data_IF_112853034162
#
_entry.id   IF_112853034162
#
_cell.length_a   1.000
_cell.length_b   1.000
_cell.length_c   1.000
_cell.angle_alpha   90.00
_cell.angle_beta   90.00
_cell.angle_gamma   90.00
#
_symmetry.space_group_name_H-M   'P 1'
#
loop_
_entity.id
_entity.type
_entity.pdbx_description
1 polymer ?
#
# COMPACT_ATOMS: atom_id res chain seq x y z
N UNK A 1 10.50 14.90 45.09
CA UNK A 1 9.57 16.50 43.76
C UNK A 1 9.69 15.44 42.32
N UNK A 2 8.97 15.80 41.95
CA UNK A 2 8.54 15.10 40.06
C UNK A 2 8.92 16.06 39.00
N UNK A 3 10.03 15.77 38.27
CA UNK A 3 10.72 16.91 37.58
C UNK A 3 9.54 16.69 36.52
N UNK A 4 8.86 18.01 35.68
CA UNK A 4 7.90 17.71 34.20
C UNK A 4 8.66 18.50 33.43
N UNK A 5 8.99 17.67 32.25
CA UNK A 5 9.77 18.35 31.08
C UNK A 5 8.58 18.44 29.83
N UNK A 6 8.46 19.76 29.58
CA UNK A 6 7.10 20.14 28.22
C UNK A 6 8.38 20.69 27.06
N UNK A 7 7.72 19.75 26.01
CA UNK A 7 8.20 19.98 24.68
C UNK A 7 7.29 20.56 24.22
N UNK A 8 7.96 21.71 23.17
CA UNK A 8 7.25 22.44 22.19
C UNK A 8 6.55 21.41 20.77
N UNK A 9 5.74 21.82 20.23
CA UNK A 9 5.25 21.10 18.79
C UNK A 9 6.20 20.99 18.11
N UNK A 10 6.06 19.79 17.28
CA UNK A 10 7.24 19.77 15.87
C UNK A 10 6.19 20.08 14.74
N UNK A 11 7.04 20.51 13.65
CA UNK A 11 6.00 21.22 12.61
C UNK A 11 6.92 20.19 11.09
N UNK A 12 6.56 20.27 10.17
CA UNK A 12 6.62 19.86 9.09
C UNK A 12 5.65 20.40 7.76
N UNK A 13 6.28 21.12 6.85
CA UNK A 13 5.45 22.02 6.18
C UNK A 13 4.87 23.12 6.49
N UNK A 14 5.35 23.81 7.84
CA UNK A 14 4.78 25.17 8.38
C UNK A 14 3.74 24.57 8.92
N UNK A 15 3.13 23.59 9.50
CA UNK A 15 2.07 23.51 10.86
C UNK A 15 2.59 22.58 11.54
N UNK A 16 1.84 22.20 12.96
CA UNK A 16 2.24 21.20 13.84
C UNK A 16 1.43 19.65 13.03
N UNK A 17 2.90 18.86 13.06
CA UNK A 17 2.74 17.38 13.06
C UNK A 17 1.65 17.36 14.16
N UNK A 18 0.98 15.96 14.30
CA UNK A 18 -0.48 15.57 15.01
C UNK A 18 -0.84 14.22 13.85
N UNK A 19 -1.20 13.46 14.84
CA UNK A 19 -1.73 12.23 14.55
C UNK A 19 -3.36 12.57 13.74
N UNK A 20 -3.76 13.63 13.87
CA UNK A 20 -5.55 13.62 12.90
C UNK A 20 -4.75 13.93 11.41
N UNK A 21 -3.85 15.02 11.47
CA UNK A 21 -3.20 15.18 10.47
C UNK A 21 -2.26 14.07 9.51
N UNK A 22 -1.76 13.37 10.03
CA UNK A 22 -1.06 11.80 9.44
C UNK A 22 -2.46 10.78 9.31
N UNK A 23 -3.45 10.82 9.86
CA UNK A 23 -4.59 10.26 9.23
C UNK A 23 -5.76 10.56 8.62
N UNK A 24 -5.73 11.93 8.41
CA UNK A 24 -6.45 12.43 6.90
C UNK A 24 -5.33 12.10 5.95
N UNK A 25 -3.70 12.45 5.86
CA UNK A 25 -3.11 12.33 4.33
C UNK A 25 -3.39 10.97 4.28
N UNK A 26 -3.35 10.13 5.31
CA UNK A 26 -3.47 8.50 4.47
C UNK A 26 -5.01 8.26 4.11
N UNK A 27 -5.80 8.68 4.74
CA UNK A 27 -6.95 8.46 4.24
C UNK A 27 -7.52 8.91 2.94
N UNK A 28 -6.63 10.33 2.53
CA UNK A 28 -6.91 10.38 0.67
C UNK A 28 -5.73 10.14 0.22
N UNK A 29 -4.99 9.25 0.56
CA UNK A 29 -3.57 7.97 -0.30
C UNK A 29 -2.43 8.95 -0.65
N UNK A 30 -2.39 10.15 0.64
CA UNK A 30 -1.32 11.01 0.32
C UNK A 30 0.19 10.26 1.31
N UNK A 31 0.15 9.44 0.99
CA UNK A 31 0.69 8.65 1.65
C UNK A 31 2.43 9.16 1.72
N UNK A 32 3.14 9.75 0.62
CA UNK A 32 4.18 10.96 0.81
C UNK A 32 4.27 12.11 2.04
N UNK A 33 3.11 12.91 2.06
CA UNK A 33 2.94 13.59 2.99
C UNK A 33 2.66 13.27 4.47
N UNK A 34 2.15 12.14 4.83
CA UNK A 34 2.31 11.19 5.77
C UNK A 34 3.40 10.88 5.84
N UNK A 35 4.43 10.19 5.00
CA UNK A 35 5.69 10.05 5.42
C UNK A 35 6.48 11.27 6.25
N UNK A 36 6.44 11.95 5.28
CA UNK A 36 7.08 13.63 5.86
C UNK A 36 6.67 13.80 7.12
N UNK A 37 5.75 13.94 7.86
CA UNK A 37 4.98 13.62 9.11
C UNK A 37 5.27 12.79 10.03
N UNK A 38 5.73 11.55 9.71
CA UNK A 38 6.03 10.16 10.21
C UNK A 38 7.49 10.14 10.54
N UNK A 39 8.28 11.03 9.53
CA UNK A 39 9.87 10.65 9.46
C UNK A 39 9.99 8.89 9.22
N UNK A 40 9.59 8.61 8.23
CA UNK A 40 9.55 7.52 7.67
C UNK A 40 8.10 6.55 6.88
N UNK A 41 8.27 6.24 5.71
CA UNK A 41 7.60 5.68 4.87
C UNK A 41 6.29 4.36 5.56
N UNK A 42 4.54 4.97 5.37
CA UNK A 42 4.33 4.22 6.33
C UNK A 42 3.93 2.60 5.88
N UNK A 43 3.79 1.56 7.20
CA UNK A 43 4.05 0.45 6.68
C UNK A 43 2.81 -0.48 6.98
N UNK A 44 2.66 -1.48 6.21
CA UNK A 44 1.59 -2.40 6.72
C UNK A 44 2.45 -3.75 6.42
N UNK A 45 2.14 -4.96 7.23
CA UNK A 45 2.80 -5.91 7.93
C UNK A 45 1.31 -7.04 7.70
N UNK A 46 1.65 -8.08 7.07
CA UNK A 46 0.81 -9.49 6.94
C UNK A 46 1.37 -10.52 6.41
N UNK A 47 0.21 -11.49 6.49
CA UNK A 47 0.53 -12.80 5.85
C UNK A 47 -0.50 -12.55 4.00
N UNK A 48 0.37 -13.22 3.01
CA UNK A 48 -0.13 -13.52 2.19
C UNK A 48 -1.29 -14.64 2.06
N UNK A 49 -2.29 -14.82 1.72
CA UNK A 49 -3.33 -15.61 1.73
C UNK A 49 -4.24 -15.27 0.38
N UNK A 50 -4.52 -16.86 0.03
CA UNK A 50 -5.31 -16.75 -1.16
C UNK A 50 -6.81 -15.76 -1.40
N UNK A 51 -6.52 -15.62 -2.57
CA UNK A 51 -7.76 -14.64 -3.43
C UNK A 51 -7.89 -15.76 -4.33
N UNK A 52 -8.67 -14.68 -5.93
CA UNK A 52 -9.53 -14.93 -6.81
C UNK A 52 -8.26 -15.58 -8.13
N UNK A 53 -6.98 -15.28 -7.65
CA UNK A 53 -5.91 -15.31 -8.17
C UNK A 53 -6.08 -15.03 -9.59
N UNK A 54 -6.84 -14.09 -9.97
CA UNK A 54 -6.86 -13.23 -11.62
C UNK A 54 -6.19 -12.23 -12.42
N UNK A 55 -5.23 -11.74 -11.24
CA UNK A 55 -3.89 -11.44 -12.38
C UNK A 55 -2.65 -12.43 -12.76
N UNK A 56 -3.38 -13.84 -12.38
CA UNK A 56 -1.91 -14.89 -12.42
C UNK A 56 -2.12 -15.31 -14.55
N UNK A 57 -3.61 -15.18 -14.39
CA UNK A 57 -3.94 -14.96 -16.42
C UNK A 57 -3.69 -14.10 -17.07
N UNK A 58 -3.11 -13.07 -16.68
CA UNK A 58 -3.16 -11.82 -17.28
C UNK A 58 -1.31 -11.55 -17.59
N UNK A 59 -0.63 -11.92 -16.44
CA UNK A 59 0.83 -12.02 -16.17
C UNK A 59 0.93 -10.83 -14.99
N UNK A 60 0.33 -10.79 -14.23
CA UNK A 60 0.33 -9.80 -13.13
C UNK A 60 -0.18 -10.48 -11.84
N UNK A 61 0.41 -11.22 -11.45
CA UNK A 61 0.08 -12.50 -10.07
C UNK A 61 0.01 -11.13 -8.85
N UNK A 62 -1.04 -11.11 -8.24
CA UNK A 62 -1.53 -10.81 -6.89
C UNK A 62 -1.28 -11.25 -5.68
N UNK A 63 -0.41 -11.19 -4.34
CA UNK A 63 -0.42 -11.23 -3.36
C UNK A 63 -1.68 -10.52 -2.55
N UNK A 64 -2.67 -11.16 -2.30
CA UNK A 64 -3.65 -11.20 -1.00
C UNK A 64 -3.25 -11.09 0.00
N UNK A 65 -3.26 -9.29 0.89
CA UNK A 65 -2.46 -9.60 2.21
C UNK A 65 -3.67 -9.41 3.40
N UNK A 66 -3.88 -10.31 4.57
CA UNK A 66 -4.15 -10.34 5.85
C UNK A 66 -3.56 -9.55 6.86
N UNK A 67 -3.79 -8.22 6.97
CA UNK A 67 -2.62 -7.51 8.31
C UNK A 67 -2.46 -8.53 9.01
N UNK A 68 -1.52 -8.44 10.11
CA UNK A 68 -1.48 -8.98 11.42
C UNK A 68 -2.12 -8.11 12.56
N UNK A 69 -2.10 -6.53 12.18
CA UNK A 69 -2.72 -5.74 12.79
C UNK A 69 -4.17 -5.19 11.84
N UNK A 70 -5.02 -5.51 12.25
CA UNK A 70 -6.55 -5.25 11.69
C UNK A 70 -7.27 -4.20 12.16
N UNK A 71 -6.60 -2.96 12.68
CA UNK A 71 -7.24 -2.12 12.97
C UNK A 71 -6.43 -1.27 12.42
N UNK A 72 -5.33 -1.51 11.82
CA UNK A 72 -4.38 -0.51 11.41
C UNK A 72 -4.79 0.32 10.11
N UNK A 73 -4.78 1.18 9.99
CA UNK A 73 -5.32 2.56 9.21
C UNK A 73 -4.65 2.13 7.99
N UNK A 74 -5.55 1.73 7.14
CA UNK A 74 -5.22 1.79 5.70
C UNK A 74 -5.34 3.14 4.66
N UNK A 75 -4.27 3.19 3.82
CA UNK A 75 -4.28 4.59 3.40
C UNK A 75 -5.49 4.15 1.98
N UNK A 76 -5.67 5.38 1.62
CA UNK A 76 -7.28 5.73 0.89
C UNK A 76 -6.93 4.57 -0.56
N UNK A 77 -8.04 4.25 -0.63
CA UNK A 77 -8.60 3.41 -2.18
C UNK A 77 -7.33 3.84 -3.33
N UNK A 78 -6.94 3.36 -4.14
CA UNK A 78 -6.14 3.58 -5.09
C UNK A 78 -4.79 2.21 -5.40
N UNK A 79 -4.02 2.97 -6.29
CA UNK A 79 -2.70 2.12 -6.67
C UNK A 79 -1.79 2.51 -6.35
N UNK A 80 -0.89 1.90 -5.22
CA UNK A 80 0.59 2.79 -4.97
C UNK A 80 1.61 1.83 -5.47
N UNK A 81 2.57 2.78 -5.42
CA UNK A 81 4.30 1.99 -5.31
C UNK A 81 4.67 1.55 -4.15
N UNK A 82 4.92 0.07 -3.97
CA UNK A 82 5.53 0.39 -2.45
C UNK A 82 6.99 -0.88 -2.45
N UNK A 83 7.35 -0.50 -1.70
CA UNK A 83 8.60 -1.57 -1.18
C UNK A 83 7.92 -2.75 -0.52
N UNK A 84 8.39 -3.86 -1.48
CA UNK A 84 7.95 -5.32 -0.59
C UNK A 84 9.08 -6.18 0.02
N UNK A 85 8.95 -6.08 1.35
CA UNK A 85 9.88 -7.25 1.99
C UNK A 85 9.34 -8.52 2.41
N UNK A 86 10.09 -9.31 1.99
CA UNK A 86 9.71 -10.93 2.15
C UNK A 86 11.18 -11.96 1.80
N UNK A 87 10.89 -12.86 3.01
CA UNK A 87 12.32 -14.19 2.64
C UNK A 87 13.55 -13.29 2.71
N UNK A 88 13.60 -12.39 3.63
CA UNK A 88 14.83 -11.76 4.32
C UNK A 88 15.38 -10.65 2.44
N UNK A 89 14.57 -10.80 1.38
CA UNK A 89 15.05 -9.87 0.15
C UNK A 89 13.50 -8.35 0.22
N UNK A 90 14.30 -7.44 -0.65
CA UNK A 90 13.62 -6.32 -1.04
C UNK A 90 13.40 -6.15 -2.12
N UNK A 91 11.95 -5.82 -3.00
CA UNK A 91 11.05 -5.81 -4.26
C UNK A 91 10.80 -4.66 -4.05
N UNK A 92 10.20 -4.15 -5.41
CA UNK A 92 9.30 -3.11 -5.90
C UNK A 92 7.83 -3.89 -5.82
N UNK A 93 6.73 -3.27 -5.69
CA UNK A 93 5.63 -3.65 -5.89
C UNK A 93 4.54 -3.05 -6.62
N UNK A 94 3.50 -3.16 -6.80
CA UNK A 94 1.97 -2.03 -7.34
C UNK A 94 1.43 -2.43 -6.14
N UNK A 95 1.05 -2.23 -5.63
CA UNK A 95 0.11 -2.58 -4.39
C UNK A 95 -1.52 -1.60 -4.32
N UNK A 96 -2.40 -2.09 -5.13
CA UNK A 96 -3.77 -1.83 -5.10
C UNK A 96 -4.80 -2.14 -3.55
N UNK A 97 -5.05 -1.23 -2.99
CA UNK A 97 -6.37 -0.60 -1.86
C UNK A 97 -7.22 -0.08 -2.44
N UNK A 98 -8.19 -1.71 -2.07
CA UNK A 98 -9.62 -1.05 -2.37
C UNK A 98 -10.55 -2.28 -2.11
N UNK A 99 -12.15 -1.70 -2.40
CA UNK A 99 -13.22 -2.57 -1.90
C UNK A 99 -13.71 -3.52 -2.58
N UNK A 100 -14.13 -4.44 -1.91
CA UNK A 100 -14.34 -5.76 -2.72
C UNK A 100 -15.85 -5.47 -2.26
N UNK A 101 -17.15 -5.43 -3.17
CA UNK A 101 -18.39 -5.78 -2.50
C UNK A 101 -18.74 -7.12 -2.51
N UNK A 102 -18.57 -7.58 -1.12
CA UNK A 102 -18.93 -8.81 -0.52
C UNK A 102 -20.58 -9.05 -0.26
N UNK A 103 -21.16 -10.14 -0.87
CA UNK A 103 -22.60 -10.60 -0.32
C UNK A 103 -22.91 -10.75 1.05
N UNK A 104 -24.09 -9.77 1.59
CA UNK A 104 -24.08 -10.32 3.06
C UNK A 104 -23.15 -9.92 4.16
N UNK A 105 -21.70 -9.24 4.46
CA UNK A 105 -21.16 -8.81 5.41
C UNK A 105 -20.50 -7.80 5.11
N UNK A 106 -21.05 -6.92 4.27
CA UNK A 106 -20.68 -5.37 3.71
C UNK A 106 -19.24 -5.21 3.03
N UNK A 107 -19.16 -4.18 2.45
CA UNK A 107 -17.22 -3.77 1.94
C UNK A 107 -16.50 -3.98 2.82
N UNK A 108 -15.60 -5.05 2.62
CA UNK A 108 -14.45 -5.38 3.14
C UNK A 108 -13.19 -4.37 2.16
N UNK A 109 -12.40 -3.72 2.64
CA UNK A 109 -10.93 -3.23 1.76
C UNK A 109 -10.07 -4.55 1.99
N UNK A 110 -9.48 -4.68 0.38
CA UNK A 110 -8.46 -5.73 0.47
C UNK A 110 -7.26 -4.75 -0.48
N UNK A 111 -6.02 -5.65 -0.11
CA UNK A 111 -4.78 -4.98 0.02
C UNK A 111 -3.79 -6.32 -0.80
N UNK A 112 -3.68 -5.79 -2.03
CA UNK A 112 -3.47 -6.68 -2.81
C UNK A 112 -2.34 -6.24 -3.94
N UNK A 113 -0.93 -7.41 -3.80
CA UNK A 113 -0.32 -6.24 -4.34
C UNK A 113 0.84 -7.73 -5.46
N UNK A 114 1.63 -6.98 -6.29
CA UNK A 114 2.18 -7.37 -7.49
C UNK A 114 3.19 -6.70 -6.88
N UNK A 115 4.32 -7.97 -6.72
CA UNK A 115 5.47 -7.98 -6.67
C UNK A 115 6.49 -7.95 -8.24
N UNK A 116 6.84 -6.83 -8.31
CA UNK A 116 7.86 -6.68 -9.83
C UNK A 116 9.07 -7.48 -9.26
N UNK A 117 9.33 -8.56 -10.55
CA UNK A 117 10.44 -9.20 -11.19
C UNK A 117 10.73 -10.52 -9.63
N UNK A 118 9.58 -10.88 -9.55
CA UNK A 118 9.64 -12.35 -8.19
C UNK A 118 8.49 -13.19 -9.14
N UNK A 119 8.88 -14.34 -8.68
CA UNK A 119 8.70 -15.75 -9.32
C UNK A 119 8.62 -16.57 -9.02
N UNK A 120 8.49 -16.86 -7.75
CA UNK A 120 8.64 -17.99 -6.36
C UNK A 120 6.67 -18.14 -5.79
N UNK A 121 6.72 -19.12 -5.18
CA UNK A 121 5.74 -19.40 -4.37
C UNK A 121 5.94 -18.12 -2.93
N UNK A 122 4.62 -17.48 -2.84
CA UNK A 122 4.27 -16.43 -1.27
C UNK A 122 3.01 -16.69 -1.07
N UNK A 123 2.43 -18.08 -0.74
CA UNK A 123 1.73 -18.10 -0.28
C UNK A 123 2.16 -18.74 1.23
N UNK A 124 1.76 -17.75 2.58
CA UNK A 124 1.58 -17.74 4.06
C UNK A 124 2.77 -17.75 3.99
N UNK A 125 3.61 -16.94 3.48
CA UNK A 125 4.56 -16.16 3.62
C UNK A 125 4.43 -14.46 4.16
N UNK A 126 4.99 -14.30 4.73
CA UNK A 126 5.38 -12.74 5.52
C UNK A 126 5.30 -11.45 4.39
N UNK A 127 4.80 -10.38 4.64
CA UNK A 127 4.69 -9.51 4.00
C UNK A 127 5.19 -8.00 4.38
N UNK A 128 5.80 -7.44 3.96
CA UNK A 128 6.11 -6.16 4.69
C UNK A 128 5.94 -5.13 3.98
N UNK A 129 4.96 -4.40 3.55
CA UNK A 129 4.71 -3.07 2.71
C UNK A 129 5.44 -2.04 3.00
N UNK A 130 5.87 -1.00 2.51
CA UNK A 130 6.36 0.44 2.86
C UNK A 130 5.79 1.13 1.64
N UNK A 131 4.85 2.49 2.02
CA UNK A 131 4.22 2.75 0.82
C UNK A 131 5.07 4.19 0.56
N UNK A 132 5.55 4.34 -1.03
CA UNK A 132 5.90 4.99 -1.09
C UNK A 132 5.52 6.74 -2.07
N UNK A 133 4.61 6.29 -2.81
CA UNK A 133 3.45 6.98 -3.77
C UNK A 133 2.24 6.12 -4.48
N UNK A 134 1.16 7.14 -4.71
CA UNK A 134 -0.08 7.14 -5.07
C UNK A 134 -0.20 7.25 -6.57
N UNK A 135 -0.26 6.45 -6.93
CA UNK A 135 0.13 6.13 -8.62
C UNK A 135 -1.19 6.51 -8.96
N UNK A 136 -1.89 6.58 -8.65
CA UNK A 136 -3.68 6.59 -9.57
C UNK A 136 -4.90 6.14 -8.55
N UNK A 137 -6.16 6.99 -8.53
CA UNK A 137 -7.51 6.02 -7.71
C UNK A 137 -7.78 4.94 -8.67
N UNK A 138 -8.22 4.07 -7.97
CA UNK A 138 -9.20 2.89 -8.68
C UNK A 138 -9.87 3.56 -9.72
N UNK A 139 -10.37 2.33 -10.77
CA UNK A 139 -10.81 2.64 -12.17
C UNK A 139 -11.11 1.32 -12.18
N UNK A 140 -12.90 1.43 -12.64
CA UNK A 140 -13.00 0.35 -14.01
C UNK A 140 -12.71 0.36 -14.77
N UNK A 141 -12.73 -1.16 -15.76
CA UNK A 141 -12.18 -1.19 -17.28
C UNK A 141 -13.37 -2.21 -17.79
N UNK A 142 -13.38 -1.97 -19.09
CA UNK A 142 -14.53 -2.22 -19.92
C UNK A 142 -13.94 -3.77 -20.33
N UNK A 143 -12.78 -4.18 -20.73
CA UNK A 143 -12.27 -5.21 -21.04
C UNK A 143 -10.64 -5.78 -19.91
N UNK A 144 -10.50 -6.71 -20.12
CA UNK A 144 -9.16 -7.18 -19.98
C UNK A 144 -8.01 -6.87 -20.61
N UNK A 145 -8.23 -6.42 -21.49
CA UNK A 145 -7.26 -5.51 -22.06
C UNK A 145 -6.88 -4.16 -22.01
N UNK A 146 -7.75 -3.52 -21.99
CA UNK A 146 -7.51 -2.55 -21.12
C UNK A 146 -7.52 -2.15 -19.74
N UNK A 147 -7.64 -3.33 -18.69
CA UNK A 147 -7.31 -3.56 -17.28
C UNK A 147 -5.13 -3.99 -17.40
N UNK A 148 -5.29 -4.88 -18.96
CA UNK A 148 -3.71 -5.12 -18.63
C UNK A 148 -2.90 -3.82 -19.23
N UNK A 149 -3.28 -3.03 -20.35
CA UNK A 149 -2.78 -2.45 -21.00
C UNK A 149 -2.47 -0.92 -20.07
N UNK A 150 -3.29 -0.75 -18.61
CA UNK A 150 -3.28 0.18 -17.72
C UNK A 150 -1.89 -0.55 -16.74
N UNK A 151 -1.99 -1.79 -16.58
CA UNK A 151 -1.42 -2.74 -15.11
C UNK A 151 0.52 -2.51 -15.88
N UNK A 152 0.40 -2.17 -17.26
CA UNK A 152 1.99 -2.46 -18.26
C UNK A 152 2.47 -0.52 -17.36
N UNK A 153 1.46 -0.21 -17.46
CA UNK A 153 1.44 1.14 -17.38
C UNK A 153 2.02 1.63 -16.02
N UNK A 154 1.50 1.20 -14.83
CA UNK A 154 1.42 1.71 -13.41
C UNK A 154 2.55 0.87 -13.12
N UNK A 155 3.00 -0.69 -13.85
CA UNK A 155 4.54 -1.34 -13.57
C UNK A 155 5.31 -0.05 -14.13
N UNK A 156 5.48 0.39 -14.94
CA UNK A 156 6.49 1.33 -15.97
C UNK A 156 6.77 2.51 -14.96
N UNK A 157 5.43 3.13 -14.27
CA UNK A 157 5.63 4.20 -13.29
C UNK A 157 6.05 3.64 -12.13
N UNK A 158 6.09 2.63 -11.46
CA UNK A 158 6.47 2.22 -10.66
C UNK A 158 8.37 2.59 -10.46
N UNK A 159 8.78 1.99 -11.66
CA UNK A 159 10.16 1.33 -12.00
C UNK A 159 10.41 2.95 -12.65
N UNK A 160 10.22 3.63 -12.86
CA UNK A 160 10.54 4.86 -13.14
C UNK A 160 11.10 6.12 -11.82
N UNK A 161 10.65 5.41 -10.50
CA UNK A 161 10.91 6.30 -9.33
C UNK A 161 12.82 5.75 -9.29
N UNK A 162 13.04 6.73 -9.61
CA UNK A 162 14.63 6.86 -9.27
C UNK A 162 14.82 7.94 -8.07
N UNK A 163 15.62 7.05 -6.70
CA UNK A 163 15.40 7.61 -5.59
C UNK A 163 14.57 6.93 -4.53
N UNK A 164 15.49 5.71 -3.92
CA UNK A 164 14.90 4.82 -2.69
C UNK A 164 15.56 4.45 -1.85
#
# INVERSE_FOLDING_TARGET
>A
GLEVLRTGPVACGGAPVSSTRIRTALAAGQVEEAAAMLGYGYRLHGVVVSGERKGRTMGFPTANLQLYEPLKLLPGDGVYAVDVETTGRRFRGMCNIGVRPTVGTGNHRTVETHILDFDEDIYGLDLRLTFRRKIRDERKFSSLGELRGQLEKDKREVMKGTGW
#
